data_IF_310272426653
#
_entry.id   IF_310272426653
#
_cell.length_a   1.000
_cell.length_b   1.000
_cell.length_c   1.000
_cell.angle_alpha   90.00
_cell.angle_beta   90.00
_cell.angle_gamma   90.00
#
_symmetry.space_group_name_H-M   'P 1'
#
loop_
_entity.id
_entity.type
_entity.pdbx_description
1 polymer ?
#
# COMPACT_ATOMS: atom_id res chain seq x y z
N UNK A 1 -17.04 9.37 9.95
CA UNK A 1 -17.91 9.27 11.27
C UNK A 1 -19.17 9.78 10.31
N UNK A 2 -20.21 8.80 10.15
CA UNK A 2 -21.23 9.20 9.66
C UNK A 2 -21.92 9.77 10.42
N UNK A 3 -22.15 8.94 11.83
CA UNK A 3 -23.04 9.32 12.76
C UNK A 3 -22.89 11.21 13.59
N UNK A 4 -21.42 11.23 13.22
CA UNK A 4 -20.65 12.48 13.89
C UNK A 4 -21.10 13.94 12.45
N UNK A 5 -21.34 13.40 10.99
CA UNK A 5 -21.75 14.40 10.34
C UNK A 5 -23.88 14.95 10.66
N UNK A 6 -23.89 13.25 11.04
CA UNK A 6 -25.69 13.61 10.96
C UNK A 6 -25.50 14.70 12.62
N UNK A 7 -25.06 14.09 13.41
CA UNK A 7 -25.20 15.39 14.43
C UNK A 7 -24.95 16.87 14.30
N UNK A 8 -23.92 16.94 13.41
CA UNK A 8 -23.67 18.61 13.00
C UNK A 8 -24.65 18.95 11.89
N UNK A 9 -25.39 18.10 10.88
CA UNK A 9 -25.79 18.54 10.87
C UNK A 9 -27.24 18.86 10.98
N UNK A 10 -27.90 17.72 11.79
CA UNK A 10 -29.01 18.36 13.02
C UNK A 10 -28.92 19.36 13.64
N UNK A 11 -27.58 19.72 14.22
CA UNK A 11 -27.26 21.18 14.89
C UNK A 11 -27.53 22.42 13.62
N UNK A 12 -27.04 22.12 12.34
CA UNK A 12 -27.33 23.18 11.83
C UNK A 12 -28.55 23.32 11.13
N UNK A 13 -29.35 22.64 10.87
CA UNK A 13 -30.94 22.30 11.04
C UNK A 13 -31.66 23.58 12.16
N UNK A 14 -31.01 22.75 13.39
CA UNK A 14 -31.22 23.85 14.54
C UNK A 14 -31.04 24.83 14.53
N UNK A 15 -30.16 25.44 14.37
CA UNK A 15 -29.50 26.28 14.04
C UNK A 15 -30.32 27.92 12.74
N UNK A 16 -30.59 27.00 11.98
CA UNK A 16 -31.45 27.71 10.80
C UNK A 16 -32.85 27.90 11.36
N UNK A 17 -33.62 26.92 11.72
CA UNK A 17 -34.77 27.01 12.51
C UNK A 17 -34.71 27.98 13.28
N UNK A 18 -34.01 27.97 14.15
CA UNK A 18 -33.75 28.92 15.63
C UNK A 18 -32.24 29.98 15.44
N UNK A 19 -32.32 31.06 14.60
CA UNK A 19 -31.69 31.92 14.80
C UNK A 19 -30.50 32.64 16.12
N UNK A 20 -31.27 32.59 17.27
CA UNK A 20 -30.85 32.27 18.26
C UNK A 20 -31.06 31.08 19.32
N UNK A 21 -30.73 30.53 19.85
CA UNK A 21 -30.54 28.85 20.64
C UNK A 21 -30.91 28.80 21.91
N UNK A 22 -32.35 29.37 21.56
CA UNK A 22 -32.95 29.08 23.05
C UNK A 22 -33.50 27.78 24.45
N UNK A 23 -33.83 27.74 24.93
CA UNK A 23 -34.34 26.93 25.42
C UNK A 23 -34.86 25.53 25.23
N UNK A 24 -36.01 25.79 24.05
CA UNK A 24 -36.82 24.86 23.44
C UNK A 24 -36.00 24.15 22.22
N UNK A 25 -35.02 25.56 21.77
CA UNK A 25 -33.71 24.75 20.49
C UNK A 25 -32.79 23.73 21.14
N UNK A 26 -32.21 24.15 22.46
CA UNK A 26 -31.28 23.58 23.21
C UNK A 26 -32.67 21.39 23.52
N UNK A 27 -33.53 21.78 24.25
CA UNK A 27 -34.45 20.94 24.33
C UNK A 27 -34.62 19.61 23.25
N UNK A 28 -34.65 20.37 22.15
CA UNK A 28 -35.18 19.62 20.95
C UNK A 28 -33.70 19.10 20.33
N UNK A 29 -32.72 19.56 20.43
CA UNK A 29 -31.10 19.03 19.77
C UNK A 29 -30.88 17.74 20.99
N UNK A 30 -31.08 17.87 22.46
CA UNK A 30 -30.89 17.21 23.24
C UNK A 30 -32.08 16.06 23.01
N UNK A 31 -33.18 15.75 23.39
CA UNK A 31 -34.06 15.00 22.82
C UNK A 31 -33.93 14.05 21.40
N UNK A 32 -33.11 14.81 20.41
CA UNK A 32 -33.11 14.18 19.30
C UNK A 32 -31.82 13.04 19.57
N UNK A 33 -30.30 13.66 20.11
CA UNK A 33 -29.55 13.26 19.99
C UNK A 33 -29.62 11.93 21.09
N UNK A 34 -30.56 12.26 22.27
CA UNK A 34 -30.86 10.65 23.28
C UNK A 34 -31.44 9.84 22.89
N UNK A 35 -32.71 10.36 22.25
CA UNK A 35 -33.62 8.95 21.59
C UNK A 35 -33.16 8.36 20.18
N UNK A 36 -31.57 9.01 19.24
CA UNK A 36 -31.47 8.28 18.25
C UNK A 36 -30.83 6.89 18.32
N UNK A 37 -31.42 6.07 18.04
CA UNK A 37 -30.87 4.35 18.59
C UNK A 37 -29.72 4.53 17.48
N UNK A 38 -29.43 4.86 16.45
CA UNK A 38 -28.45 4.46 15.64
C UNK A 38 -26.85 5.31 16.25
N UNK A 39 -26.91 6.16 16.94
CA UNK A 39 -25.88 6.61 18.09
C UNK A 39 -25.50 5.82 18.91
N UNK A 40 -24.13 5.66 18.92
CA UNK A 40 -23.63 5.08 20.50
C UNK A 40 -23.07 5.80 21.79
N UNK A 41 -23.44 5.44 22.48
CA UNK A 41 -23.42 6.15 23.70
C UNK A 41 -21.92 6.78 24.05
N UNK A 42 -20.93 7.18 23.23
CA UNK A 42 -20.03 8.10 23.07
C UNK A 42 -20.34 9.52 22.06
N UNK A 43 -21.06 8.81 20.93
CA UNK A 43 -21.66 9.84 20.10
C UNK A 43 -22.93 10.77 20.77
N UNK A 44 -23.52 10.14 21.71
CA UNK A 44 -24.91 10.63 22.34
C UNK A 44 -24.66 11.33 24.03
N UNK A 45 -23.18 11.26 23.78
CA UNK A 45 -22.34 12.39 24.54
C UNK A 45 -22.64 13.54 24.54
N UNK A 46 -22.38 13.98 23.46
CA UNK A 46 -22.70 15.26 22.37
C UNK A 46 -24.07 16.13 22.33
N UNK A 47 -24.55 15.77 22.94
CA UNK A 47 -26.25 16.12 23.18
C UNK A 47 -26.54 17.53 23.57
N UNK A 48 -25.72 18.45 23.91
CA UNK A 48 -25.70 19.86 24.01
C UNK A 48 -25.13 20.66 22.72
N UNK A 49 -25.96 21.80 22.62
CA UNK A 49 -25.65 23.07 21.57
C UNK A 49 -25.34 24.64 22.40
N UNK A 50 -24.86 25.28 21.95
CA UNK A 50 -24.27 26.64 22.43
C UNK A 50 -25.05 27.49 21.67
N UNK A 51 -24.89 28.80 21.97
CA UNK A 51 -25.30 29.77 21.76
C UNK A 51 -24.85 30.08 20.09
N UNK A 52 -23.90 29.82 19.61
CA UNK A 52 -23.45 29.81 18.68
C UNK A 52 -23.63 28.21 17.69
N UNK A 53 -23.73 27.48 17.89
CA UNK A 53 -24.83 26.10 17.35
C UNK A 53 -23.69 25.34 17.38
N UNK A 54 -22.92 25.38 17.87
CA UNK A 54 -21.46 24.27 18.18
C UNK A 54 -22.13 23.32 19.12
N UNK A 55 -22.19 22.11 18.84
CA UNK A 55 -22.39 21.01 19.43
C UNK A 55 -20.95 20.66 20.59
N UNK A 56 -21.53 20.04 21.92
CA UNK A 56 -20.44 19.93 22.58
C UNK A 56 -20.90 18.63 23.43
N UNK A 57 -20.04 18.10 24.33
CA UNK A 57 -20.58 17.23 26.06
C UNK A 57 -19.94 18.08 26.55
N UNK A 58 -20.08 17.86 28.08
CA UNK A 58 -20.06 18.38 29.13
C UNK A 58 -18.83 17.04 29.78
N UNK A 59 -18.02 17.66 30.08
CA UNK A 59 -16.52 16.79 30.50
C UNK A 59 -16.25 17.29 32.01
N UNK A 60 -15.45 15.97 32.45
CA UNK A 60 -14.79 16.30 33.94
C UNK A 60 -13.70 17.46 33.87
N UNK A 61 -13.39 18.12 34.83
CA UNK A 61 -11.83 18.57 34.87
C UNK A 61 -11.01 18.26 35.68
N UNK A 62 -11.39 17.06 36.31
CA UNK A 62 -10.89 16.34 37.27
C UNK A 62 -9.58 15.86 36.74
N UNK A 63 -8.71 15.92 37.29
CA UNK A 63 -7.51 14.94 37.30
C UNK A 63 -7.25 13.57 37.37
N UNK A 64 -6.87 12.52 36.36
CA UNK A 64 -7.23 11.38 36.69
C UNK A 64 -6.55 10.53 38.14
N UNK A 65 -5.50 11.70 38.42
CA UNK A 65 -4.77 10.86 39.86
C UNK A 65 -4.50 12.39 40.58
N UNK A 66 -4.31 12.39 41.94
CA UNK A 66 -4.13 13.67 42.69
C UNK A 66 -2.89 14.20 41.68
N UNK A 67 -2.41 15.68 41.93
CA UNK A 67 -1.89 16.49 41.28
C UNK A 67 -0.72 16.74 42.33
N UNK A 68 0.31 17.06 42.39
CA UNK A 68 1.45 17.19 43.53
C UNK A 68 1.45 18.52 43.66
N UNK A 69 1.30 19.51 42.63
CA UNK A 69 1.35 20.99 42.45
C UNK A 69 0.51 21.59 43.16
N UNK A 70 0.58 22.69 44.14
CA UNK A 70 -0.74 23.05 44.59
C UNK A 70 -1.06 24.19 43.43
N UNK A 71 -0.57 24.30 42.54
CA UNK A 71 -1.27 25.60 41.26
C UNK A 71 -2.60 24.53 40.56
N UNK A 72 -2.41 23.42 41.02
CA UNK A 72 -3.86 23.29 40.03
C UNK A 72 -4.87 22.62 40.99
N UNK A 73 -4.33 23.04 42.19
CA UNK A 73 -5.84 23.16 43.09
C UNK A 73 -6.38 24.57 43.90
N UNK A 74 -6.30 25.89 42.68
CA UNK A 74 -6.56 26.87 43.09
C UNK A 74 -8.03 27.02 42.01
N UNK A 75 -9.15 26.95 42.92
CA UNK A 75 -10.49 27.10 42.74
C UNK A 75 -10.78 28.58 41.49
N UNK A 76 -11.71 27.88 40.73
CA UNK A 76 -12.68 29.13 40.16
C UNK A 76 -13.46 29.57 40.54
N UNK A 77 -13.39 31.18 40.49
CA UNK A 77 -14.87 32.08 41.05
C UNK A 77 -15.97 32.02 39.79
N UNK A 78 -17.11 31.28 41.27
CA UNK A 78 -18.49 31.41 40.14
C UNK A 78 -18.74 32.80 39.59
N UNK A 79 -18.83 33.04 38.23
CA UNK A 79 -19.44 34.26 37.38
C UNK A 79 -20.96 35.18 38.22
N UNK A 80 -21.49 34.36 39.13
CA UNK A 80 -23.23 34.83 39.49
C UNK A 80 -22.49 35.39 40.75
N UNK A 81 -22.28 33.72 42.08
CA UNK A 81 -21.81 33.94 43.29
C UNK A 81 -21.01 34.80 43.59
N UNK A 82 -20.03 34.83 42.66
CA UNK A 82 -18.61 35.49 42.92
C UNK A 82 -17.84 34.56 44.46
N UNK A 83 -17.94 33.61 44.39
CA UNK A 83 -17.33 32.65 45.63
C UNK A 83 -16.88 31.95 44.91
N UNK A 84 -15.74 31.19 45.30
CA UNK A 84 -14.76 30.00 44.84
C UNK A 84 -16.00 28.39 44.81
N UNK A 85 -15.69 28.02 43.51
CA UNK A 85 -16.65 26.69 43.34
C UNK A 85 -15.85 25.54 43.79
N UNK A 86 -16.71 24.44 44.24
CA UNK A 86 -16.08 23.07 44.31
C UNK A 86 -14.83 22.47 43.63
N UNK A 87 -13.61 22.39 44.36
CA UNK A 87 -12.71 21.63 43.83
C UNK A 87 -12.84 20.33 43.55
N UNK A 88 -12.30 20.10 42.72
CA UNK A 88 -12.21 18.48 42.34
C UNK A 88 -11.34 17.87 43.30
N UNK A 89 -11.38 16.63 43.54
CA UNK A 89 -10.52 16.13 44.73
C UNK A 89 -9.19 15.77 44.12
N UNK A 90 -8.82 15.42 43.05
CA UNK A 90 -7.39 15.60 42.62
C UNK A 90 -6.59 16.94 42.09
N UNK A 91 -7.38 17.54 42.14
CA UNK A 91 -7.33 18.85 41.45
C UNK A 91 -7.52 18.96 40.26
N UNK A 92 -7.42 20.17 39.02
CA UNK A 92 -7.30 20.35 38.06
C UNK A 92 -6.80 19.66 36.81
N UNK A 93 -7.16 18.91 35.69
CA UNK A 93 -6.40 18.58 34.88
C UNK A 93 -5.91 19.57 33.64
N UNK A 94 -5.97 21.00 34.07
CA UNK A 94 -5.79 22.18 33.05
C UNK A 94 -4.63 23.19 34.01
N UNK A 95 -3.93 23.59 33.40
CA UNK A 95 -3.34 24.52 34.22
C UNK A 95 -3.77 25.73 34.48
N UNK A 96 -4.09 26.67 35.10
CA UNK A 96 -4.75 27.37 35.49
C UNK A 96 -4.31 28.92 34.25
N UNK A 97 -3.62 28.99 33.46
CA UNK A 97 -3.49 29.67 32.25
C UNK A 97 -4.90 28.90 31.23
N UNK A 98 -4.79 27.92 31.06
CA UNK A 98 -5.70 27.05 30.27
C UNK A 98 -6.95 27.29 30.94
N UNK A 99 -7.32 27.20 31.85
CA UNK A 99 -8.67 27.38 32.75
C UNK A 99 -9.07 28.90 32.40
N UNK A 100 -8.17 29.91 32.70
CA UNK A 100 -8.29 31.23 32.17
C UNK A 100 -8.90 31.39 31.01
N UNK A 101 -8.06 31.17 29.71
CA UNK A 101 -8.34 31.19 28.48
C UNK A 101 -9.63 30.37 28.10
N UNK A 102 -9.98 29.35 28.94
CA UNK A 102 -11.19 28.81 28.63
C UNK A 102 -12.55 29.48 28.91
N UNK A 103 -11.95 29.93 30.06
CA UNK A 103 -13.08 30.90 30.94
C UNK A 103 -13.36 31.87 30.14
N UNK A 104 -12.86 32.41 29.33
CA UNK A 104 -12.49 33.57 28.33
C UNK A 104 -13.17 33.52 27.25
N UNK A 105 -13.18 32.35 26.98
CA UNK A 105 -13.71 32.06 25.92
C UNK A 105 -15.33 31.08 25.94
N UNK A 106 -15.85 31.70 27.35
CA UNK A 106 -16.87 30.79 27.68
C UNK A 106 -16.64 29.13 27.52
N UNK A 107 -15.74 28.31 27.55
CA UNK A 107 -15.60 27.04 27.49
C UNK A 107 -16.10 26.19 28.75
N UNK A 108 -16.41 26.88 29.86
CA UNK A 108 -16.50 26.56 31.52
C UNK A 108 -17.90 26.75 31.52
N UNK A 109 -18.54 25.49 32.11
CA UNK A 109 -20.03 25.30 32.29
C UNK A 109 -19.52 25.12 33.63
N UNK A 110 -20.47 26.47 34.81
CA UNK A 110 -20.43 26.23 36.00
C UNK A 110 -22.06 25.49 36.37
N UNK A 111 -22.30 25.45 37.55
CA UNK A 111 -23.52 25.04 37.76
C UNK A 111 -24.37 26.37 38.44
N UNK A 112 -25.56 25.66 38.97
CA UNK A 112 -26.48 27.23 39.71
C UNK A 112 -26.01 27.92 40.11
N UNK A 113 -24.81 27.54 41.54
CA UNK A 113 -24.26 28.09 42.49
C UNK A 113 -23.19 27.33 42.26
N UNK A 114 -21.79 27.71 43.40
CA UNK A 114 -20.00 27.27 43.98
C UNK A 114 -19.89 26.06 44.19
N UNK A 115 -21.51 25.31 44.22
CA UNK A 115 -21.49 24.25 45.33
C UNK A 115 -21.77 22.72 44.35
N UNK A 116 -21.27 23.28 43.02
CA UNK A 116 -21.04 22.46 41.72
C UNK A 116 -19.81 22.51 41.35
N UNK A 117 -19.15 21.24 40.74
CA UNK A 117 -17.72 21.63 40.19
C UNK A 117 -18.00 21.89 39.14
N UNK A 118 -17.13 23.02 38.71
CA UNK A 118 -17.01 23.20 36.67
C UNK A 118 -16.79 21.93 36.07
N UNK A 119 -17.68 22.20 34.90
CA UNK A 119 -16.84 21.26 33.71
C UNK A 119 -16.49 21.84 33.01
N UNK A 120 -15.68 21.27 31.74
CA UNK A 120 -15.65 21.77 30.25
C UNK A 120 -16.57 21.66 29.27
N UNK A 121 -16.32 22.40 28.19
CA UNK A 121 -17.15 21.70 27.24
C UNK A 121 -16.28 21.33 25.88
N UNK A 122 -16.75 19.93 25.42
CA UNK A 122 -15.44 19.46 24.50
C UNK A 122 -16.47 18.96 23.77
N UNK A 123 -16.24 20.14 22.25
CA UNK A 123 -16.74 20.16 21.03
C UNK A 123 -16.18 19.11 20.17
N UNK A 124 -17.69 18.89 19.57
CA UNK A 124 -17.67 18.25 18.28
C UNK A 124 -17.09 18.30 17.44
N UNK A 125 -16.33 18.51 16.81
CA UNK A 125 -15.54 18.11 15.24
C UNK A 125 -15.84 17.70 14.03
N UNK A 126 -16.21 17.75 12.68
CA UNK A 126 -16.22 16.95 11.68
C UNK A 126 -15.13 15.72 11.52
N UNK A 127 -14.22 16.35 11.70
CA UNK A 127 -12.72 15.64 11.52
C UNK A 127 -12.48 14.85 12.85
N UNK A 128 -12.97 14.62 14.16
CA UNK A 128 -13.09 14.02 15.32
C UNK A 128 -13.27 12.30 14.49
N UNK A 129 -11.99 11.90 15.30
CA UNK A 129 -11.65 10.59 15.25
C UNK A 129 -11.96 9.58 16.07
N UNK A 130 -12.71 8.34 15.90
CA UNK A 130 -13.04 7.59 17.36
C UNK A 130 -11.88 6.43 17.30
N UNK A 131 -11.78 6.44 18.71
CA UNK A 131 -10.28 5.78 19.01
C UNK A 131 -10.77 4.36 18.83
N UNK A 132 -9.95 3.65 18.28
CA UNK A 132 -10.22 2.20 18.14
C UNK A 132 -9.86 1.64 19.79
N UNK A 133 -11.35 0.61 19.30
CA UNK A 133 -11.07 -0.53 20.87
C UNK A 133 -10.32 -1.30 20.43
N UNK A 134 -9.55 -1.52 22.29
CA UNK A 134 -8.52 -3.14 22.28
C UNK A 134 -9.86 -3.59 21.55
N UNK A 135 -10.73 -3.63 21.68
CA UNK A 135 -11.48 -5.14 21.49
C UNK A 135 -12.17 -4.76 20.51
N UNK A 136 -12.50 -5.74 19.77
CA UNK A 136 -13.71 -5.14 18.32
C UNK A 136 -14.31 -6.58 17.90
N UNK A 137 -15.48 -6.48 18.09
CA UNK A 137 -16.56 -7.79 18.25
C UNK A 137 -17.47 -7.05 16.34
N UNK A 138 -17.06 -8.21 15.69
CA UNK A 138 -17.90 -8.17 14.33
C UNK A 138 -17.97 -9.45 14.39
N UNK A 139 -19.52 -9.82 14.25
CA UNK A 139 -20.75 -10.67 14.16
C UNK A 139 -20.79 -11.05 12.70
N UNK A 140 -20.37 -10.48 11.73
CA UNK A 140 -20.42 -10.76 10.21
C UNK A 140 -19.48 -11.57 10.01
N UNK A 141 -19.98 -12.69 8.84
CA UNK A 141 -19.63 -14.06 8.48
C UNK A 141 -18.89 -13.58 7.36
N UNK A 142 -17.48 -13.84 6.95
CA UNK A 142 -16.69 -13.49 6.02
C UNK A 142 -17.29 -14.57 4.50
N UNK A 143 -17.49 -15.82 5.49
CA UNK A 143 -17.74 -16.98 4.17
C UNK A 143 -19.23 -16.73 3.40
N UNK A 144 -19.99 -15.80 4.22
CA UNK A 144 -21.08 -15.86 3.28
C UNK A 144 -20.99 -14.57 1.98
N UNK A 145 -19.54 -13.70 2.11
CA UNK A 145 -19.58 -12.55 1.40
C UNK A 145 -18.84 -13.37 0.26
N UNK A 146 -17.96 -14.56 0.44
CA UNK A 146 -17.65 -15.23 -0.61
C UNK A 146 -18.16 -16.55 -1.37
N UNK A 147 -18.97 -16.71 -0.58
CA UNK A 147 -20.71 -17.47 -1.53
C UNK A 147 -20.84 -16.96 -2.23
N UNK A 148 -21.66 -15.52 -2.26
CA UNK A 148 -21.86 -15.08 -2.96
C UNK A 148 -21.66 -14.48 -4.17
N UNK A 149 -19.72 -14.32 -4.08
CA UNK A 149 -18.73 -14.20 -5.12
C UNK A 149 -18.87 -15.52 -5.55
N UNK A 150 -19.50 -16.85 -5.25
CA UNK A 150 -19.45 -18.11 -5.54
C UNK A 150 -17.67 -18.39 -5.88
N UNK A 151 -17.35 -18.27 -4.56
CA UNK A 151 -16.06 -18.56 -3.99
C UNK A 151 -16.31 -19.42 -2.83
N UNK A 152 -15.49 -21.15 -2.90
CA UNK A 152 -15.26 -21.73 -1.66
C UNK A 152 -14.10 -21.46 -0.89
N UNK A 153 -14.30 -20.89 0.12
CA UNK A 153 -12.96 -20.82 0.59
C UNK A 153 -13.53 -21.31 2.73
N UNK A 154 -12.86 -21.96 3.21
CA UNK A 154 -13.11 -22.46 4.65
C UNK A 154 -12.82 -21.51 6.12
N UNK A 155 -12.25 -20.96 5.54
CA UNK A 155 -11.75 -19.47 7.02
C UNK A 155 -11.58 -17.90 6.44
N UNK A 156 -13.00 -17.25 5.83
CA UNK A 156 -12.69 -16.29 5.67
C UNK A 156 -13.13 -15.20 6.35
N UNK A 157 -12.43 -13.99 7.07
CA UNK A 157 -12.35 -12.65 7.48
C UNK A 157 -13.94 -11.84 6.42
N UNK A 158 -14.63 -11.34 7.57
CA UNK A 158 -15.62 -10.35 7.10
C UNK A 158 -14.58 -9.22 6.57
N UNK A 159 -14.94 -8.16 5.63
CA UNK A 159 -14.71 -7.32 4.72
C UNK A 159 -14.74 -6.20 6.16
N UNK A 160 -16.16 -5.85 6.87
CA UNK A 160 -16.45 -4.66 7.63
C UNK A 160 -14.96 -4.75 8.93
N UNK A 161 -14.50 -5.91 9.19
CA UNK A 161 -13.27 -6.42 10.01
C UNK A 161 -12.40 -5.20 9.38
N UNK A 162 -12.02 -5.58 8.17
CA UNK A 162 -10.76 -5.13 7.58
C UNK A 162 -10.90 -3.55 7.07
N UNK A 163 -12.23 -3.06 7.12
CA UNK A 163 -12.33 -2.02 6.65
C UNK A 163 -12.48 -1.11 8.01
N UNK A 164 -12.46 -1.75 8.94
CA UNK A 164 -12.44 -0.65 10.24
C UNK A 164 -10.99 -0.60 10.28
N UNK A 165 -10.51 -1.82 10.07
CA UNK A 165 -8.81 -1.91 10.81
C UNK A 165 -7.86 -0.84 9.72
N UNK A 166 -8.07 -1.03 8.60
CA UNK A 166 -7.97 -0.50 7.25
C UNK A 166 -8.09 1.09 7.56
N UNK A 167 -9.60 1.28 7.32
CA UNK A 167 -9.99 2.78 7.50
C UNK A 167 -9.22 3.37 9.03
N UNK A 168 -9.09 3.05 9.82
CA UNK A 168 -8.23 3.41 10.88
C UNK A 168 -7.00 3.99 10.87
N UNK A 169 -6.37 2.52 10.74
CA UNK A 169 -5.15 2.96 9.95
C UNK A 169 -4.88 4.12 8.66
N UNK A 170 -5.30 3.86 7.90
CA UNK A 170 -4.83 4.66 7.03
C UNK A 170 -5.36 6.25 6.75
N UNK A 171 -4.43 7.19 7.08
CA UNK A 171 -4.81 8.37 7.54
C UNK A 171 -5.04 8.98 5.96
N UNK A 172 -4.62 8.99 4.98
CA UNK A 172 -3.83 9.07 3.99
C UNK A 172 -4.76 8.05 3.08
N UNK A 173 -5.52 8.74 1.58
CA UNK A 173 -6.54 8.03 0.94
C UNK A 173 -5.43 7.18 -0.38
N UNK A 174 -4.57 7.03 -0.31
CA UNK A 174 -3.77 6.96 -1.07
C UNK A 174 -2.07 5.72 -0.54
N UNK A 175 -2.92 5.53 0.60
CA UNK A 175 -1.78 4.41 1.39
C UNK A 175 -1.91 3.24 0.63
N UNK A 176 -0.38 2.17 0.60
CA UNK A 176 0.01 0.96 0.35
C UNK A 176 -0.16 0.14 1.87
N UNK A 177 -1.42 -0.56 1.47
CA UNK A 177 -1.59 -2.14 2.25
C UNK A 177 -0.97 -3.04 1.51
N UNK A 178 0.08 -3.45 2.64
CA UNK A 178 0.47 -4.96 2.71
C UNK A 178 0.16 -5.84 3.16
N UNK A 179 -0.17 -6.97 2.87
CA UNK A 179 -0.59 -8.55 3.34
C UNK A 179 0.49 -9.33 3.04
N UNK A 180 1.13 -10.02 3.74
CA UNK A 180 1.88 -10.89 3.40
C UNK A 180 1.12 -12.62 3.60
N UNK A 181 -0.23 -12.61 4.20
CA UNK A 181 -0.52 -14.16 3.57
C UNK A 181 -2.30 -13.57 3.79
N UNK A 182 -2.38 -13.43 2.43
CA UNK A 182 -3.63 -13.21 1.74
C UNK A 182 -5.33 -13.67 2.07
N UNK A 183 -4.78 -14.95 2.32
CA UNK A 183 -5.61 -15.82 1.82
C UNK A 183 -6.85 -15.54 1.01
N UNK A 184 -8.01 -15.50 1.31
CA UNK A 184 -9.24 -15.18 0.51
C UNK A 184 -8.66 -13.78 -0.44
N UNK A 185 -7.87 -13.39 0.15
CA UNK A 185 -8.08 -12.01 -0.35
C UNK A 185 -8.72 -10.70 0.05
N UNK A 186 -9.26 -10.87 1.43
CA UNK A 186 -10.30 -9.99 2.10
C UNK A 186 -9.62 -8.13 2.33
N UNK A 187 -8.07 -8.17 2.45
CA UNK A 187 -7.51 -7.25 2.69
C UNK A 187 -7.71 -6.49 1.50
N UNK A 188 -7.34 -6.46 0.07
CA UNK A 188 -7.57 -6.44 -0.82
C UNK A 188 -8.91 -6.32 -1.77
N UNK A 189 -9.90 -6.94 -0.70
CA UNK A 189 -11.27 -6.40 -1.61
C UNK A 189 -11.97 -5.16 -0.28
N UNK A 190 -11.56 -5.19 0.61
CA UNK A 190 -11.45 -4.28 1.50
C UNK A 190 -10.83 -2.39 1.10
N UNK A 191 -9.85 -2.77 0.35
CA UNK A 191 -9.11 -1.59 -0.17
C UNK A 191 -10.20 -0.78 -0.84
N UNK A 192 -10.83 -2.11 -1.86
CA UNK A 192 -11.44 -2.02 -3.48
C UNK A 192 -12.61 -1.36 -2.50
N UNK A 193 -13.21 -1.88 -1.68
CA UNK A 193 -14.58 -1.53 -1.13
C UNK A 193 -14.38 0.49 -0.50
N UNK A 194 -13.72 0.68 0.30
CA UNK A 194 -13.36 1.83 0.80
C UNK A 194 -12.67 2.59 -0.12
N UNK A 195 -11.98 2.66 -1.37
CA UNK A 195 -11.78 3.37 -2.38
C UNK A 195 -13.45 3.65 -2.72
N UNK A 196 -13.83 2.79 -3.28
CA UNK A 196 -15.29 3.04 -3.96
C UNK A 196 -16.22 3.73 -2.69
N UNK A 197 -16.08 3.69 -1.28
CA UNK A 197 -16.96 4.83 -0.68
C UNK A 197 -16.25 6.05 -0.36
N UNK A 198 -15.01 6.38 -0.39
CA UNK A 198 -14.31 7.68 -0.02
C UNK A 198 -13.58 8.20 -1.41
N UNK A 199 -13.82 7.60 -2.55
CA UNK A 199 -13.09 8.05 -3.77
C UNK A 199 -11.57 8.37 -3.01
N UNK A 200 -10.92 7.18 -2.66
CA UNK A 200 -9.90 6.92 -2.33
C UNK A 200 -8.98 6.08 -3.45
N UNK A 201 -7.48 6.35 -3.54
CA UNK A 201 -6.65 5.52 -4.32
C UNK A 201 -5.81 4.59 -3.85
N UNK A 202 -5.86 4.35 -2.56
CA UNK A 202 -5.12 3.60 -1.62
C UNK A 202 -5.06 1.75 -2.87
N UNK A 203 -4.03 1.64 -2.54
CA UNK A 203 -3.18 0.18 -3.18
C UNK A 203 -2.64 -0.89 -2.16
N UNK A 204 -2.89 -2.08 -2.29
CA UNK A 204 -2.56 -3.19 -1.95
C UNK A 204 -1.42 -3.90 -2.62
N UNK A 205 -0.58 -4.54 -1.59
CA UNK A 205 0.06 -5.62 -2.13
C UNK A 205 -0.09 -7.04 -1.44
N UNK A 206 -0.68 -8.33 -1.92
CA UNK A 206 -1.08 -9.38 -1.54
C UNK A 206 0.21 -10.42 -1.30
N UNK A 207 0.41 -10.91 -0.65
CA UNK A 207 1.33 -12.05 -0.54
C UNK A 207 0.63 -13.30 -0.71
N UNK A 208 0.49 -14.67 -0.96
CA UNK A 208 -0.01 -15.55 -0.87
C UNK A 208 0.78 -16.69 -1.66
N UNK A 209 1.75 -17.79 -0.20
CA UNK A 209 1.94 -19.12 -1.06
C UNK A 209 1.11 -20.08 -1.47
N UNK A 210 -0.44 -20.24 -1.22
CA UNK A 210 -1.28 -21.42 -1.20
C UNK A 210 -1.37 -21.35 -2.75
N UNK A 211 -1.34 -22.39 -3.16
CA UNK A 211 -1.77 -23.21 -4.48
C UNK A 211 -3.62 -22.16 -4.96
N UNK A 212 -4.30 -22.42 -3.58
CA UNK A 212 -5.62 -21.05 -3.50
C UNK A 212 -5.61 -19.69 -4.31
N UNK A 213 -4.64 -19.36 -4.65
CA UNK A 213 -4.35 -17.21 -4.51
C UNK A 213 -4.75 -17.72 -5.78
N UNK A 214 -4.40 -18.34 -7.09
CA UNK A 214 -5.18 -18.23 -8.22
C UNK A 214 -6.55 -18.26 -8.71
N UNK A 215 -7.08 -19.49 -7.69
CA UNK A 215 -8.42 -19.91 -7.84
C UNK A 215 -9.46 -19.27 -6.87
N UNK A 216 -9.04 -18.78 -5.85
CA UNK A 216 -9.48 -18.15 -4.48
C UNK A 216 -9.04 -16.38 -4.49
N UNK A 217 -8.13 -16.42 -4.47
CA UNK A 217 -7.36 -15.11 -4.09
C UNK A 217 -7.73 -14.03 -4.95
N UNK A 218 -7.06 -14.39 -6.50
CA UNK A 218 -7.39 -13.39 -7.61
C UNK A 218 -8.84 -13.29 -8.56
N UNK A 219 -9.39 -14.60 -8.23
CA UNK A 219 -10.71 -14.79 -8.46
C UNK A 219 -11.73 -13.53 -7.70
N UNK A 220 -11.65 -13.88 -6.39
CA UNK A 220 -12.30 -12.89 -5.60
C UNK A 220 -12.10 -11.41 -5.87
N UNK A 221 -10.63 -10.98 -5.88
CA UNK A 221 -10.06 -9.62 -6.48
C UNK A 221 -10.59 -9.04 -8.02
N UNK A 222 -10.84 -10.06 -8.86
CA UNK A 222 -11.11 -9.80 -10.46
C UNK A 222 -12.79 -9.63 -10.34
N UNK A 223 -13.48 -10.43 -9.63
CA UNK A 223 -14.79 -10.68 -9.13
C UNK A 223 -15.39 -8.87 -8.83
N UNK A 224 -15.22 -8.48 -7.52
CA UNK A 224 -14.93 -7.27 -6.74
C UNK A 224 -14.80 -5.81 -7.83
N UNK A 225 -13.45 -6.30 -8.31
CA UNK A 225 -13.25 -5.13 -9.32
C UNK A 225 -14.35 -4.66 -10.36
N UNK A 226 -14.86 -5.45 -10.92
CA UNK A 226 -15.99 -5.90 -11.97
C UNK A 226 -16.91 -5.58 -11.38
N UNK A 227 -17.84 -5.96 -10.30
CA UNK A 227 -19.16 -5.38 -9.28
C UNK A 227 -19.13 -5.25 -8.06
N UNK A 228 -19.75 -4.31 -7.38
CA UNK A 228 -19.58 -4.19 -6.08
C UNK A 228 -20.46 -5.60 -5.49
N UNK A 229 -21.47 -6.24 -6.33
CA UNK A 229 -23.24 -6.63 -6.03
C UNK A 229 -23.37 -7.71 -6.97
N UNK A 230 -22.87 -9.17 -6.33
CA UNK A 230 -22.64 -10.77 -6.19
C UNK A 230 -23.71 -11.49 -5.84
N UNK A 231 -24.49 -12.25 -6.58
CA UNK A 231 -25.49 -13.23 -5.49
C UNK A 231 -24.55 -14.71 -6.53
N UNK A 232 -24.43 -15.57 -5.79
CA UNK A 232 -24.42 -17.33 -6.31
C UNK A 232 -23.50 -17.01 -7.09
N UNK A 233 -22.27 -16.33 -7.32
CA UNK A 233 -21.43 -16.21 -8.41
C UNK A 233 -21.70 -15.59 -9.37
N UNK A 234 -22.89 -14.41 -9.67
CA UNK A 234 -23.14 -13.88 -10.92
C UNK A 234 -23.66 -12.78 -10.43
N UNK A 235 -22.99 -11.56 -10.94
CA UNK A 235 -22.95 -10.06 -10.74
C UNK A 235 -24.46 -9.61 -10.92
N UNK A 236 -24.67 -9.18 -10.03
CA UNK A 236 -26.33 -8.41 -10.32
C UNK A 236 -25.99 -6.86 -11.06
N UNK A 237 -24.94 -6.38 -11.09
CA UNK A 237 -25.13 -4.97 -11.76
C UNK A 237 -23.44 -5.06 -11.97
N UNK A 238 -23.39 -4.65 -13.26
CA UNK A 238 -22.18 -4.07 -14.40
C UNK A 238 -21.62 -2.99 -13.97
N UNK A 239 -22.28 -1.79 -13.88
CA UNK A 239 -22.13 -0.48 -13.77
C UNK A 239 -21.32 -0.24 -12.13
N UNK A 240 -21.43 -0.93 -11.23
CA UNK A 240 -20.42 -0.41 -10.44
C UNK A 240 -19.03 -0.92 -10.29
N UNK A 241 -18.43 -1.58 -11.10
CA UNK A 241 -16.94 -1.94 -11.36
C UNK A 241 -16.12 -0.33 -11.03
N UNK A 242 -15.06 -0.66 -10.78
CA UNK A 242 -13.91 0.18 -10.32
C UNK A 242 -12.87 0.04 -11.72
N UNK A 243 -12.14 1.19 -11.93
CA UNK A 243 -10.91 1.55 -13.21
C UNK A 243 -10.27 0.89 -12.24
N UNK A 244 -9.30 0.04 -12.78
CA UNK A 244 -7.90 -1.24 -11.85
C UNK A 244 -7.33 -1.67 -12.97
N UNK A 245 -6.24 -1.44 -12.19
CA UNK A 245 -4.90 -1.95 -12.75
C UNK A 245 -4.56 -3.54 -11.87
N UNK A 246 -4.42 -4.53 -11.87
CA UNK A 246 -4.08 -5.48 -11.17
C UNK A 246 -3.12 -6.65 -11.91
N UNK A 247 -1.79 -6.63 -11.05
CA UNK A 247 -0.92 -6.32 -11.62
C UNK A 247 -0.83 -8.63 -10.70
N UNK A 248 -0.23 -9.02 -11.56
CA UNK A 248 -0.19 -10.49 -11.12
C UNK A 248 1.32 -11.28 -10.85
N UNK A 249 1.87 -11.34 -10.15
CA UNK A 249 3.68 -11.75 -9.95
C UNK A 249 3.76 -13.22 -9.47
N UNK A 250 4.22 -14.39 -9.98
CA UNK A 250 4.27 -15.70 -9.52
C UNK A 250 6.11 -15.66 -9.51
N UNK A 251 6.43 -16.30 -8.33
CA UNK A 251 7.95 -15.84 -8.36
C UNK A 251 7.95 -17.46 -7.96
N UNK A 252 9.11 -17.63 -8.32
CA UNK A 252 9.65 -19.04 -8.64
C UNK A 252 10.08 -19.62 -7.35
N UNK A 253 10.27 -21.22 -6.71
CA UNK A 253 11.12 -21.26 -5.57
C UNK A 253 12.61 -21.52 -5.76
N UNK A 254 13.23 -21.12 -4.62
CA UNK A 254 14.79 -21.27 -4.98
C UNK A 254 15.00 -22.75 -5.31
N UNK A 255 14.23 -23.84 -4.89
CA UNK A 255 14.64 -24.96 -5.26
C UNK A 255 14.52 -25.29 -6.90
N UNK A 256 13.30 -24.61 -7.53
CA UNK A 256 13.07 -24.66 -8.63
C UNK A 256 14.05 -23.90 -10.07
N UNK A 257 14.85 -22.92 -9.45
CA UNK A 257 16.33 -22.62 -9.56
C UNK A 257 17.33 -23.43 -9.44
N UNK A 258 17.25 -24.20 -8.39
CA UNK A 258 18.64 -24.85 -8.70
C UNK A 258 18.02 -26.32 -9.38
N UNK A 259 16.77 -26.64 -9.27
CA UNK A 259 16.30 -27.86 -10.11
C UNK A 259 16.67 -27.46 -12.03
N UNK A 260 16.77 -26.53 -11.85
CA UNK A 260 17.11 -25.92 -13.49
C UNK A 260 18.49 -25.62 -13.81
N UNK A 261 19.47 -25.86 -13.25
CA UNK A 261 20.84 -26.00 -12.96
C UNK A 261 21.17 -27.09 -13.76
N UNK A 262 22.08 -27.22 -15.12
CA UNK A 262 22.57 -28.29 -15.76
C UNK A 262 23.88 -28.19 -15.70
N UNK A 263 24.52 -29.32 -15.15
CA UNK A 263 26.06 -29.03 -14.97
C UNK A 263 26.38 -29.70 -15.84
N UNK A 264 27.39 -29.48 -16.82
CA UNK A 264 27.79 -29.97 -18.50
C UNK A 264 29.26 -30.50 -17.60
N UNK A 265 28.83 -31.91 -17.67
CA UNK A 265 30.75 -32.60 -17.54
C UNK A 265 31.75 -31.86 -18.50
N UNK A 266 32.32 -30.96 -18.05
CA UNK A 266 33.83 -30.73 -18.58
C UNK A 266 34.57 -31.99 -18.17
N UNK A 267 35.15 -32.82 -19.28
CA UNK A 267 35.59 -33.95 -19.73
C UNK A 267 37.01 -33.88 -19.11
N UNK A 268 37.37 -32.31 -19.29
CA UNK A 268 39.04 -31.83 -18.65
C UNK A 268 39.28 -32.16 -16.96
N UNK A 269 37.73 -32.39 -16.27
CA UNK A 269 38.43 -32.58 -15.03
C UNK A 269 38.99 -33.56 -14.09
N UNK A 270 38.61 -34.88 -14.86
CA UNK A 270 38.65 -35.68 -14.51
C UNK A 270 40.18 -36.09 -14.29
N UNK A 271 40.96 -35.33 -14.92
CA UNK A 271 42.58 -36.06 -14.51
C UNK A 271 43.28 -35.27 -13.11
N UNK A 272 42.50 -34.48 -12.72
CA UNK A 272 43.32 -33.51 -11.21
C UNK A 272 42.54 -34.41 -9.92
N UNK A 273 41.72 -35.18 -9.93
CA UNK A 273 41.32 -36.43 -8.81
C UNK A 273 41.02 -37.46 -8.90
N UNK A 274 42.01 -38.01 -9.48
CA UNK A 274 42.65 -39.74 -9.77
C UNK A 274 42.95 -39.95 -9.02
N UNK A 275 43.80 -39.29 -7.91
CA UNK A 275 44.63 -39.98 -6.33
C UNK A 275 43.25 -39.70 -5.17
N UNK A 276 42.31 -38.75 -5.34
CA UNK A 276 41.27 -38.65 -4.46
C UNK A 276 40.18 -39.57 -4.23
N UNK A 277 39.55 -40.01 -3.26
CA UNK A 277 38.83 -40.61 -2.76
C UNK A 277 37.85 -40.26 -3.16
N UNK A 278 36.81 -41.00 -4.16
CA UNK A 278 35.95 -40.39 -5.35
C UNK A 278 34.40 -39.77 -4.56
N UNK A 279 34.09 -39.88 -2.94
CA UNK A 279 33.19 -39.45 -2.24
C UNK A 279 33.81 -38.00 -1.96
N UNK A 280 34.84 -37.50 -1.39
CA UNK A 280 35.27 -36.53 -1.56
C UNK A 280 35.90 -35.43 -3.02
N UNK A 281 36.30 -35.61 -3.66
CA UNK A 281 36.20 -35.41 -4.85
C UNK A 281 34.69 -34.98 -5.73
N UNK A 282 33.56 -35.73 -5.33
CA UNK A 282 32.38 -35.60 -5.83
C UNK A 282 31.66 -34.07 -4.78
N UNK A 283 32.15 -33.80 -3.63
CA UNK A 283 31.36 -33.43 -2.61
C UNK A 283 32.36 -32.07 -2.78
N UNK A 284 33.66 -31.82 -3.11
CA UNK A 284 34.80 -31.02 -3.29
C UNK A 284 33.93 -30.00 -4.67
N UNK A 285 33.78 -31.01 -6.10
CA UNK A 285 33.54 -30.54 -7.22
C UNK A 285 32.05 -29.85 -7.22
N UNK A 286 30.81 -30.45 -6.76
CA UNK A 286 29.51 -29.96 -5.97
C UNK A 286 29.61 -28.60 -5.43
N UNK A 287 30.37 -28.37 -4.03
CA UNK A 287 30.70 -27.40 -3.91
C UNK A 287 31.50 -26.18 -4.42
N UNK A 288 32.28 -26.54 -5.14
CA UNK A 288 33.18 -25.40 -6.12
C UNK A 288 31.79 -24.55 -6.98
N UNK A 289 31.60 -26.17 -7.82
CA UNK A 289 30.20 -25.40 -8.28
C UNK A 289 29.49 -24.78 -8.17
N UNK A 290 28.91 -25.24 -7.11
CA UNK A 290 27.46 -24.57 -6.23
C UNK A 290 28.46 -23.20 -6.05
N UNK A 291 29.60 -22.83 -5.82
CA UNK A 291 29.86 -21.66 -4.89
C UNK A 291 30.46 -20.73 -6.36
N UNK A 292 31.22 -21.44 -6.83
CA UNK A 292 32.24 -20.45 -8.01
C UNK A 292 30.97 -20.26 -9.85
N UNK A 293 30.48 -21.69 -10.01
CA UNK A 293 30.04 -21.30 -11.61
C UNK A 293 28.53 -21.44 -11.35
N UNK A 294 27.69 -21.41 -10.30
CA UNK A 294 26.16 -21.04 -10.23
C UNK A 294 26.34 -19.63 -10.07
N UNK A 295 27.22 -18.66 -9.50
CA UNK A 295 26.95 -17.38 -9.89
C UNK A 295 27.16 -17.18 -11.37
N UNK A 296 27.43 -17.48 -12.57
CA UNK A 296 28.07 -17.33 -13.68
C UNK A 296 26.71 -18.40 -14.42
N UNK A 297 26.25 -19.23 -13.91
CA UNK A 297 25.40 -20.12 -15.16
C UNK A 297 23.70 -20.17 -14.53
N UNK A 298 23.35 -19.85 -13.39
CA UNK A 298 21.89 -19.82 -13.05
C UNK A 298 21.31 -19.15 -13.90
N UNK A 299 21.30 -18.01 -15.05
CA UNK A 299 21.07 -17.45 -16.11
C UNK A 299 22.08 -18.00 -16.94
N UNK A 300 22.04 -18.93 -18.38
CA UNK A 300 23.21 -18.80 -19.20
C UNK A 300 22.46 -17.39 -19.96
N UNK A 301 23.21 -16.14 -20.16
CA UNK A 301 23.46 -15.31 -21.07
C UNK A 301 23.36 -15.25 -22.49
N UNK A 302 23.37 -16.73 -22.97
CA UNK A 302 23.48 -16.88 -24.51
C UNK A 302 21.92 -16.32 -24.37
N UNK A 303 20.69 -16.91 -23.55
CA UNK A 303 19.66 -17.29 -23.71
C UNK A 303 18.97 -16.01 -23.53
N UNK A 304 19.45 -14.62 -23.38
CA UNK A 304 19.18 -13.08 -23.12
C UNK A 304 19.31 -12.84 -24.74
N UNK A 305 19.89 -13.33 -25.61
CA UNK A 305 19.68 -13.13 -27.45
C UNK A 305 18.32 -13.53 -27.69
N UNK A 306 17.73 -14.23 -27.00
CA UNK A 306 15.67 -14.31 -27.10
C UNK A 306 15.02 -14.30 -25.62
N UNK A 307 15.50 -13.09 -25.48
CA UNK A 307 14.10 -12.64 -23.89
C UNK A 307 12.85 -13.15 -23.79
N UNK A 308 12.42 -13.18 -24.97
CA UNK A 308 10.99 -13.36 -25.12
C UNK A 308 10.38 -15.06 -24.59
N UNK A 309 11.32 -15.82 -24.69
CA UNK A 309 11.48 -17.47 -24.82
C UNK A 309 12.34 -17.78 -23.55
N UNK A 310 12.65 -17.08 -22.78
CA UNK A 310 13.32 -17.96 -21.68
C UNK A 310 12.56 -19.09 -20.68
N UNK A 311 13.01 -20.04 -20.60
CA UNK A 311 11.91 -20.69 -19.99
C UNK A 311 12.84 -21.35 -18.72
N UNK A 312 12.25 -21.93 -17.87
CA UNK A 312 13.01 -22.56 -16.66
C UNK A 312 11.89 -24.13 -16.43
N UNK A 313 12.28 -24.89 -15.69
CA UNK A 313 11.79 -25.94 -15.61
C UNK A 313 11.21 -25.77 -13.74
N UNK A 314 9.90 -25.83 -13.65
CA UNK A 314 9.32 -25.17 -12.83
C UNK A 314 8.31 -26.33 -11.71
N UNK A 315 8.94 -26.33 -10.46
CA UNK A 315 8.07 -27.67 -9.73
C UNK A 315 6.55 -27.55 -10.10
N UNK A 316 5.64 -28.52 -10.08
CA UNK A 316 4.30 -28.98 -10.26
C UNK A 316 4.10 -29.50 -9.25
N UNK A 317 4.75 -30.30 -7.87
CA UNK A 317 4.26 -31.22 -7.41
C UNK A 317 5.74 -31.21 -6.01
N UNK A 318 5.27 -31.44 -4.95
CA UNK A 318 6.08 -32.45 -3.75
C UNK A 318 7.12 -33.12 -4.37
N UNK A 319 6.15 -33.85 -5.60
CA UNK A 319 7.15 -35.03 -5.69
C UNK A 319 8.18 -35.03 -6.81
N UNK A 320 8.42 -33.60 -7.19
CA UNK A 320 9.43 -33.52 -8.22
C UNK A 320 9.26 -33.47 -9.58
N UNK A 321 7.97 -33.65 -9.91
CA UNK A 321 7.78 -33.40 -11.31
C UNK A 321 7.87 -31.49 -11.63
N UNK A 322 8.47 -31.58 -12.91
CA UNK A 322 8.68 -30.47 -13.03
C UNK A 322 7.96 -30.09 -14.76
N UNK A 323 7.26 -28.69 -14.74
CA UNK A 323 7.12 -28.42 -16.11
C UNK A 323 7.95 -27.22 -16.57
N UNK A 324 7.77 -27.11 -17.93
CA UNK A 324 8.80 -26.09 -18.86
C UNK A 324 7.85 -24.95 -18.57
N UNK A 325 8.10 -24.02 -18.03
CA UNK A 325 7.43 -22.44 -18.12
C UNK A 325 8.09 -21.15 -18.73
N UNK A 326 7.68 -20.32 -19.11
CA UNK A 326 8.48 -18.84 -19.67
C UNK A 326 8.05 -18.31 -18.89
N UNK A 327 9.54 -17.64 -18.45
CA UNK A 327 9.91 -16.71 -17.50
C UNK A 327 10.11 -14.99 -18.32
N UNK A 328 9.21 -13.89 -17.54
CA UNK A 328 9.24 -12.58 -17.74
C UNK A 328 10.62 -11.99 -17.78
N UNK A 329 11.72 -12.16 -18.56
CA UNK A 329 13.12 -11.29 -17.54
C UNK A 329 12.55 -9.72 -17.96
N UNK A 330 11.73 -9.51 -18.87
CA UNK A 330 11.67 -8.34 -18.82
C UNK A 330 11.10 -7.72 -17.41
N UNK A 331 10.03 -8.26 -16.93
CA UNK A 331 9.51 -7.84 -15.74
C UNK A 331 10.63 -8.20 -14.84
N UNK A 332 11.15 -9.24 -14.77
CA UNK A 332 12.14 -9.58 -13.69
C UNK A 332 13.21 -8.51 -13.28
N UNK A 333 13.82 -7.97 -14.38
CA UNK A 333 14.54 -6.78 -14.54
C UNK A 333 14.47 -5.69 -14.28
N UNK A 334 13.12 -5.64 -14.58
CA UNK A 334 12.66 -4.01 -13.93
C UNK A 334 12.61 -4.25 -12.52
N UNK A 335 12.47 -5.00 -11.55
CA UNK A 335 11.76 -5.48 -10.31
C UNK A 335 13.54 -5.44 -9.46
N UNK A 336 14.16 -6.40 -10.54
CA UNK A 336 15.82 -6.10 -9.46
C UNK A 336 16.55 -4.68 -9.84
N UNK A 337 16.15 -4.15 -10.82
CA UNK A 337 16.55 -2.45 -10.50
C UNK A 337 15.86 -1.77 -10.07
N UNK A 338 15.05 -2.08 -9.26
CA UNK A 338 13.94 -1.35 -8.69
C UNK A 338 13.30 0.06 -9.00
N UNK A 339 12.96 -0.10 -10.93
CA UNK A 339 12.71 0.69 -12.01
C UNK A 339 11.04 0.99 -11.62
N UNK A 340 10.95 2.21 -11.71
CA UNK A 340 9.09 2.70 -11.56
C UNK A 340 9.30 2.81 -12.65
N UNK A 341 8.45 1.97 -13.32
CA UNK A 341 8.15 1.81 -14.81
C UNK A 341 6.70 3.22 -15.18
N UNK A 342 7.42 3.51 -16.60
CA UNK A 342 6.66 4.81 -16.88
C UNK A 342 5.54 4.36 -18.11
N UNK A 343 6.20 3.90 -19.08
CA UNK A 343 5.65 3.30 -20.20
C UNK A 343 6.52 2.05 -20.34
N UNK A 344 5.20 1.22 -20.99
CA UNK A 344 5.74 -0.62 -21.38
C UNK A 344 5.35 0.03 -23.19
N UNK A 345 6.03 -0.37 -24.17
CA UNK A 345 5.76 -1.00 -25.10
C UNK A 345 6.68 -1.78 -25.60
N UNK A 346 5.27 -2.76 -25.68
CA UNK A 346 5.70 -4.55 -26.11
C UNK A 346 5.04 -4.56 -27.92
N UNK A 347 6.23 -5.13 -28.09
CA UNK A 347 6.25 -5.93 -29.99
C UNK A 347 7.18 -7.11 -30.12
N UNK A 348 6.71 -8.04 -29.43
CA UNK A 348 7.08 -9.25 -29.68
C UNK A 348 7.26 -9.76 -31.04
N UNK A 349 6.32 -9.75 -32.17
CA UNK A 349 6.32 -10.05 -33.20
C UNK A 349 7.42 -9.24 -33.77
N UNK A 350 7.82 -8.13 -33.74
CA UNK A 350 9.00 -7.49 -34.25
C UNK A 350 10.13 -7.13 -33.82
N UNK A 351 9.85 -8.23 -32.59
CA UNK A 351 10.99 -8.70 -31.72
C UNK A 351 12.34 -7.44 -30.55
N UNK A 352 10.92 -6.93 -29.76
CA UNK A 352 11.10 -5.60 -29.01
C UNK A 352 10.52 -5.65 -28.15
N UNK A 353 10.83 -5.14 -26.48
CA UNK A 353 10.07 -4.42 -25.46
C UNK A 353 10.94 -3.29 -25.21
N UNK A 354 10.61 -2.44 -25.26
CA UNK A 354 10.64 -0.61 -24.59
C UNK A 354 9.96 -0.73 -23.43
N UNK A 355 10.91 -0.49 -22.31
CA UNK A 355 10.46 0.04 -21.28
C UNK A 355 10.70 1.90 -20.71
N UNK A 356 10.00 2.10 -20.33
CA UNK A 356 10.46 3.71 -19.66
C UNK A 356 10.07 3.91 -18.25
N UNK A 357 11.23 3.96 -17.12
CA UNK A 357 10.86 4.20 -15.99
C UNK A 357 11.67 5.35 -14.97
N UNK A 358 11.74 5.62 -14.23
CA UNK A 358 12.81 6.02 -13.38
C UNK A 358 13.32 5.16 -12.64
N UNK A 359 14.61 5.28 -11.99
CA UNK A 359 15.30 4.20 -10.74
C UNK A 359 15.38 4.85 -9.59
N UNK A 360 15.44 4.79 -8.63
CA UNK A 360 14.92 4.80 -7.30
C UNK A 360 16.14 6.19 -7.05
N UNK A 361 17.77 5.95 -7.76
CA UNK A 361 18.54 7.02 -8.13
C UNK A 361 18.02 8.52 -8.19
N UNK A 362 16.63 8.47 -8.85
CA UNK A 362 16.26 9.47 -9.97
C UNK A 362 17.06 10.02 -11.50
N UNK A 363 17.69 8.96 -11.76
CA UNK A 363 17.73 8.34 -13.17
C UNK A 363 16.67 8.31 -14.21
N UNK A 364 16.40 9.09 -14.77
CA UNK A 364 15.79 8.55 -16.06
C UNK A 364 16.04 7.27 -17.27
N UNK A 365 15.21 6.26 -16.80
CA UNK A 365 15.93 5.29 -17.65
C UNK A 365 15.42 4.39 -18.80
N UNK A 366 15.84 4.27 -19.62
CA UNK A 366 15.23 3.33 -21.19
C UNK A 366 15.70 1.89 -20.43
N UNK A 367 14.87 0.76 -21.47
CA UNK A 367 15.20 -0.28 -20.99
C UNK A 367 15.14 -1.06 -22.26
N UNK A 368 15.83 -1.55 -23.27
CA UNK A 368 15.48 -1.76 -24.39
C UNK A 368 16.24 -3.05 -24.73
N UNK A 369 14.91 -4.67 -24.16
CA UNK A 369 14.77 -5.78 -25.05
C UNK A 369 14.80 -6.44 -26.06
N UNK A 370 15.60 -6.82 -27.10
CA UNK A 370 15.60 -6.99 -28.09
C UNK A 370 15.61 -8.73 -28.41
N UNK A 371 14.64 -9.52 -29.58
CA UNK A 371 15.50 -10.16 -30.31
C UNK A 371 16.38 -9.99 -31.29
N UNK A 372 18.06 -10.57 -30.43
CA UNK A 372 18.94 -10.68 -31.15
C UNK A 372 19.33 -11.08 -32.34
N UNK A 373 18.29 -12.27 -32.73
CA UNK A 373 18.06 -12.84 -34.07
C UNK A 373 17.27 -11.80 -35.17
N UNK A 374 16.42 -11.21 -34.61
CA UNK A 374 15.37 -10.21 -35.21
C UNK A 374 15.97 -9.08 -35.51
N UNK A 375 16.35 -8.12 -34.51
CA UNK A 375 16.72 -6.84 -34.52
C UNK A 375 18.59 -7.09 -34.42
N UNK A 376 19.11 -7.17 -35.37
CA UNK A 376 20.47 -7.41 -35.50
C UNK A 376 20.95 -5.23 -35.25
N UNK A 377 22.43 -5.58 -35.80
CA UNK A 377 23.03 -3.76 -35.39
C UNK A 377 22.44 -2.85 -36.24
N UNK A 378 22.27 -3.05 -37.50
CA UNK A 378 21.53 -2.17 -38.72
C UNK A 378 20.07 -1.61 -37.91
N UNK A 379 19.25 -2.82 -37.71
CA UNK A 379 17.70 -3.16 -37.51
C UNK A 379 17.91 -2.30 -35.99
N UNK A 380 19.17 -2.34 -34.98
CA UNK A 380 18.96 -1.40 -33.83
C UNK A 380 19.46 0.07 -34.09
N UNK A 381 20.06 0.49 -34.68
CA UNK A 381 20.13 1.76 -35.53
C UNK A 381 19.28 2.17 -36.04
N UNK A 382 18.15 2.02 -36.73
CA UNK A 382 17.08 2.33 -37.34
C UNK A 382 16.28 2.60 -36.33
N UNK A 383 15.90 1.49 -35.33
CA UNK A 383 15.23 1.55 -33.91
C UNK A 383 15.85 3.05 -33.20
N UNK A 384 17.27 3.07 -32.92
CA UNK A 384 17.62 4.12 -32.02
C UNK A 384 17.22 5.71 -33.01
N UNK A 385 17.06 5.66 -34.19
CA UNK A 385 17.13 7.10 -35.29
C UNK A 385 15.80 7.54 -34.66
N UNK A 386 14.65 5.88 -35.10
CA UNK A 386 13.50 6.44 -35.24
C UNK A 386 12.36 7.18 -33.63
N UNK A 387 13.18 6.30 -32.62
CA UNK A 387 12.53 6.79 -31.48
C UNK A 387 14.02 8.16 -31.13
N UNK A 388 14.31 8.66 -31.69
CA UNK A 388 14.88 9.55 -31.52
C UNK A 388 15.70 10.00 -30.33
N UNK A 389 16.36 8.69 -29.70
CA UNK A 389 17.82 8.36 -28.57
C UNK A 389 18.35 9.31 -28.85
N UNK A 390 19.09 10.10 -29.51
CA UNK A 390 20.09 11.40 -29.26
C UNK A 390 19.49 12.77 -29.67
N UNK A 391 18.26 12.60 -29.18
CA UNK A 391 17.62 13.95 -30.03
C UNK A 391 17.41 14.84 -28.20
N UNK A 392 17.92 15.95 -27.89
CA UNK A 392 17.46 17.11 -26.93
C UNK A 392 16.60 16.27 -25.52
N UNK A 393 15.37 16.22 -26.56
CA UNK A 393 13.85 16.57 -25.37
C UNK A 393 14.05 15.04 -25.18
N UNK A 394 14.19 13.45 -25.61
CA UNK A 394 14.65 12.09 -25.66
C UNK A 394 15.52 12.00 -24.30
N UNK A 395 16.63 12.88 -23.53
CA UNK A 395 18.02 12.41 -22.94
C UNK A 395 17.01 11.41 -21.49
N UNK A 396 17.81 10.09 -22.56
CA UNK A 396 17.82 9.31 -20.93
C UNK A 396 18.99 9.60 -20.06
N UNK A 397 19.13 9.29 -18.96
CA UNK A 397 20.55 8.87 -18.06
C UNK A 397 21.30 8.37 -18.41
N UNK A 398 20.50 6.48 -18.34
CA UNK A 398 20.90 5.25 -18.93
C UNK A 398 20.16 4.84 -19.19
N UNK A 399 20.69 4.01 -20.56
CA UNK A 399 20.07 3.48 -21.22
C UNK A 399 20.82 1.31 -21.06
N UNK A 400 19.84 0.86 -20.61
CA UNK A 400 20.24 -0.97 -20.96
C UNK A 400 20.04 -1.63 -22.18
N UNK A 401 20.45 -2.24 -22.49
CA UNK A 401 20.09 -2.96 -23.81
C UNK A 401 20.81 -4.70 -23.52
N UNK A 402 19.81 -5.52 -23.63
CA UNK A 402 20.40 -6.83 -24.23
C UNK A 402 21.47 -7.18 -25.47
N UNK A 403 22.21 -7.94 -25.49
CA UNK A 403 23.32 -8.81 -26.13
C UNK A 403 24.02 -7.44 -26.57
N UNK A 404 24.89 -7.62 -27.74
CA UNK A 404 26.00 -6.54 -28.37
C UNK A 404 25.35 -5.56 -29.14
N UNK A 405 26.19 -4.33 -28.81
CA UNK A 405 25.67 -3.31 -29.24
C UNK A 405 26.57 -2.52 -29.81
N UNK A 406 25.89 -1.59 -31.15
CA UNK A 406 26.55 -0.70 -31.73
C UNK A 406 26.42 0.81 -31.70
N UNK A 407 25.56 0.77 -30.75
CA UNK A 407 25.01 2.02 -30.48
C UNK A 407 26.41 3.34 -29.91
N UNK A 408 26.13 4.52 -30.38
CA UNK A 408 26.99 5.48 -30.09
C UNK A 408 26.84 6.18 -28.71
N UNK A 409 27.74 6.20 -27.78
CA UNK A 409 27.60 6.41 -26.71
C UNK A 409 28.03 7.95 -26.24
N UNK A 410 29.01 8.74 -27.00
CA UNK A 410 29.01 10.15 -27.12
C UNK A 410 28.24 10.50 -28.43
N UNK A 411 27.61 11.57 -28.24
CA UNK A 411 27.06 11.85 -29.53
C UNK A 411 26.76 13.88 -29.56
N UNK A 412 26.74 14.43 -30.81
CA UNK A 412 26.98 15.99 -30.70
C UNK A 412 25.28 16.48 -30.88
N UNK A 413 25.24 17.78 -29.30
CA UNK A 413 23.46 18.35 -30.00
C UNK A 413 24.10 19.51 -30.41
N UNK A 414 22.88 20.25 -31.44
CA UNK A 414 23.13 21.63 -31.77
C UNK A 414 22.50 22.26 -30.15
N UNK A 415 23.45 23.24 -29.57
CA UNK A 415 22.63 24.39 -28.86
C UNK A 415 22.63 25.79 -28.95
N UNK A 416 22.33 27.25 -28.43
CA UNK A 416 21.84 28.34 -29.16
C UNK A 416 23.42 28.72 -29.21
N UNK A 417 24.31 28.43 -28.27
CA UNK A 417 25.46 29.00 -27.98
C UNK A 417 27.07 27.94 -28.87
N UNK A 418 26.19 27.01 -29.38
CA UNK A 418 27.34 25.86 -30.79
C UNK A 418 26.86 24.20 -30.31
N UNK A 419 27.99 23.62 -30.64
CA UNK A 419 27.74 22.17 -30.66
C UNK A 419 28.30 21.68 -29.22
N UNK A 420 27.37 21.44 -28.25
CA UNK A 420 27.97 20.65 -27.35
C UNK A 420 28.02 18.67 -27.72
N UNK A 421 28.85 18.15 -27.27
CA UNK A 421 29.60 17.00 -26.92
C UNK A 421 28.47 16.00 -25.88
N UNK A 422 27.54 15.07 -25.93
CA UNK A 422 26.80 14.77 -24.60
C UNK A 422 27.20 13.12 -24.82
N UNK A 423 27.45 12.64 -23.63
CA UNK A 423 27.74 11.30 -23.56
C UNK A 423 26.03 10.92 -22.65
N UNK A 424 26.30 9.23 -22.88
CA UNK A 424 24.94 8.61 -23.27
C UNK A 424 25.41 7.39 -22.46
N UNK A 425 25.06 7.01 -20.72
CA UNK A 425 25.63 5.83 -20.09
C UNK A 425 24.75 4.55 -21.18
N UNK A 426 24.99 4.04 -21.77
CA UNK A 426 24.37 2.46 -22.17
C UNK A 426 25.36 1.37 -21.09
N UNK A 427 24.42 0.76 -20.83
CA UNK A 427 24.90 -0.64 -19.83
C UNK A 427 24.37 -1.69 -20.64
N UNK A 428 24.80 -3.15 -20.25
CA UNK A 428 24.24 -4.12 -20.79
C UNK A 428 23.66 -4.60 -19.85
N UNK A 429 22.46 -5.69 -19.89
CA UNK A 429 21.44 -6.10 -19.44
C UNK A 429 22.11 -7.20 -18.35
N UNK A 430 22.99 -8.38 -19.46
CA UNK A 430 23.60 -9.32 -19.11
C UNK A 430 24.18 -9.25 -17.31
N UNK A 431 25.59 -8.38 -16.92
CA UNK A 431 26.44 -8.05 -16.25
C UNK A 431 25.44 -7.26 -15.30
N UNK A 432 24.66 -6.73 -15.65
CA UNK A 432 23.58 -6.15 -14.25
C UNK A 432 23.02 -7.07 -13.73
N UNK A 433 22.21 -7.96 -14.51
CA UNK A 433 21.38 -8.77 -14.02
C UNK A 433 21.64 -9.79 -13.14
N UNK A 434 22.95 -10.32 -13.56
CA UNK A 434 23.66 -11.37 -12.56
C UNK A 434 24.34 -10.78 -11.63
N UNK A 435 24.49 -9.54 -11.84
CA UNK A 435 25.08 -8.89 -10.09
C UNK A 435 24.33 -8.64 -9.54
N UNK A 436 23.13 -8.36 -9.90
CA UNK A 436 21.30 -7.88 -8.58
C UNK A 436 21.15 -9.17 -8.01
N UNK A 437 21.33 -10.31 -8.99
CA UNK A 437 20.63 -11.49 -8.79
C UNK A 437 21.55 -12.03 -7.49
N UNK A 438 22.59 -12.12 -7.27
CA UNK A 438 23.38 -12.68 -6.86
C UNK A 438 24.71 -11.63 -5.60
N UNK A 439 23.82 -10.24 -5.28
CA UNK A 439 24.18 -8.99 -4.54
C UNK A 439 23.45 -10.07 -3.21
N UNK A 440 24.56 -10.12 -2.52
CA UNK A 440 24.48 -10.22 -1.10
C UNK A 440 23.90 -9.16 -0.63
N UNK A 441 22.60 -9.48 0.29
CA UNK A 441 22.51 -8.36 1.20
C UNK A 441 23.15 -7.70 1.79
N UNK A 442 23.99 -6.62 2.15
CA UNK A 442 24.73 -5.99 3.35
C UNK A 442 23.78 -4.97 4.22
#
# INVERSE_FOLDING_TARGET
NENVLEILEYAKLIKNKYPVINSEAKKKFYDWVTKNKKLTGGEQAYKYIDEKGRVYQSVSLRAPEPRTDKKFYIPLIHPVTGKPCAMPPNGFSRTPETLKDMMDKGDILFGVDETTQPRQKAYLYADAKKQITSIIQDAKKGKTQTTHLGIDFPYCHSTSLYNYLIGSASHNKNEIILDFFAGSGTSGHSVIELNRKDAGSRKYILVEQGEYAQNVTLSRLRKVIFSSNWKDGKAMDSTTGSSHILKVMKIESYEDVLNSLRFEQQKEIKGLFDTVNESVANEYLIKYMLETESKGSLLSTDNFKKPFNYEMDIATDSAGATERKNIDLVETFNYLIGLHVKSIESNIERGYVRVEGMLPTGERTLILWRDCDKIGYEELNKYANRFDLYAKENTFDVIYINGDHNLPTAFTVDEEDGEIVRSLKIRQIEPEFLNLMFAEEV
#
